data_IF_124876639980
#
_entry.id   IF_124876639980
#
_cell.length_a   1.000
_cell.length_b   1.000
_cell.length_c   1.000
_cell.angle_alpha   90.00
_cell.angle_beta   90.00
_cell.angle_gamma   90.00
#
_symmetry.space_group_name_H-M   'P 1'
#
loop_
_entity.id
_entity.type
_entity.pdbx_description
1 polymer ?
#
# COMPACT_ATOMS: atom_id res chain seq x y z
N UNK A 1 33.23 -54.22 -60.09
CA UNK A 1 33.25 -53.84 -58.64
C UNK A 1 32.21 -52.68 -58.60
N UNK A 2 30.98 -52.76 -58.51
CA UNK A 2 29.63 -51.77 -58.78
C UNK A 2 29.30 -51.61 -57.13
N UNK A 3 29.33 -50.32 -56.64
CA UNK A 3 28.90 -50.37 -54.82
C UNK A 3 27.48 -49.89 -55.28
N UNK A 4 26.17 -50.45 -54.80
CA UNK A 4 24.98 -50.32 -55.06
C UNK A 4 24.78 -49.01 -54.30
N UNK A 5 23.90 -47.73 -54.62
CA UNK A 5 23.34 -47.11 -53.49
C UNK A 5 22.05 -46.83 -52.93
N UNK A 6 22.56 -46.99 -51.54
CA UNK A 6 21.54 -47.25 -50.08
C UNK A 6 20.18 -46.08 -50.57
N UNK A 7 19.23 -46.14 -50.74
CA UNK A 7 18.39 -44.76 -50.77
C UNK A 7 17.97 -45.00 -49.03
N UNK A 8 17.97 -43.43 -48.63
CA UNK A 8 17.26 -43.66 -47.10
C UNK A 8 16.04 -42.68 -47.15
N UNK A 9 15.33 -43.41 -46.89
CA UNK A 9 13.85 -43.22 -46.22
C UNK A 9 13.88 -41.82 -45.87
N UNK A 10 13.77 -40.81 -45.64
CA UNK A 10 13.18 -40.16 -44.58
C UNK A 10 11.92 -39.68 -44.38
N UNK A 11 11.40 -40.42 -43.13
CA UNK A 11 10.22 -39.97 -42.66
C UNK A 11 9.48 -39.09 -41.80
N UNK A 12 9.43 -37.69 -42.62
CA UNK A 12 8.77 -36.64 -42.20
C UNK A 12 7.47 -37.03 -41.29
N UNK A 13 7.78 -36.81 -39.87
CA UNK A 13 7.06 -36.86 -39.25
C UNK A 13 5.86 -35.33 -38.55
N UNK A 14 5.24 -35.28 -39.77
CA UNK A 14 4.32 -33.81 -39.41
C UNK A 14 3.67 -34.10 -37.99
N UNK A 15 4.67 -33.04 -37.17
CA UNK A 15 3.79 -32.35 -35.69
C UNK A 15 2.10 -31.59 -36.14
N UNK A 16 1.14 -32.34 -35.85
CA UNK A 16 -0.05 -31.51 -35.89
C UNK A 16 0.24 -30.21 -35.08
N UNK A 17 0.09 -29.53 -35.59
CA UNK A 17 0.16 -28.16 -34.84
C UNK A 17 -1.17 -27.95 -34.33
N UNK A 18 -1.94 -28.15 -33.03
CA UNK A 18 -3.02 -27.64 -32.62
C UNK A 18 -3.09 -26.60 -33.08
N UNK A 19 -4.20 -25.74 -33.52
CA UNK A 19 -4.75 -24.49 -33.45
C UNK A 19 -5.10 -24.30 -32.45
N UNK A 20 -4.77 -23.72 -31.69
CA UNK A 20 -5.73 -22.98 -30.17
C UNK A 20 -6.36 -22.43 -30.88
N UNK A 21 -8.15 -22.47 -30.63
CA UNK A 21 -9.28 -21.92 -31.14
C UNK A 21 -9.39 -20.69 -30.07
N UNK A 22 -9.48 -19.55 -30.92
CA UNK A 22 -9.50 -18.18 -30.21
C UNK A 22 -10.25 -18.65 -28.38
N UNK A 23 -10.04 -18.01 -27.57
CA UNK A 23 -10.55 -18.10 -26.46
C UNK A 23 -12.07 -17.55 -26.37
N UNK A 24 -12.75 -17.72 -25.92
CA UNK A 24 -14.15 -16.92 -25.76
C UNK A 24 -13.69 -15.96 -25.26
N UNK A 25 -15.32 -14.92 -25.89
CA UNK A 25 -14.94 -13.51 -25.05
C UNK A 25 -15.17 -13.45 -23.62
N UNK A 26 -14.06 -13.15 -22.66
CA UNK A 26 -14.38 -13.40 -21.29
C UNK A 26 -13.96 -11.78 -21.03
N UNK A 27 -14.45 -11.41 -19.68
CA UNK A 27 -13.81 -10.02 -19.29
C UNK A 27 -12.33 -9.92 -19.11
N UNK A 28 -11.53 -11.41 -18.41
CA UNK A 28 -10.49 -11.12 -18.54
C UNK A 28 -10.14 -11.48 -20.29
N UNK A 29 -10.58 -11.88 -20.81
CA UNK A 29 -9.70 -11.68 -22.33
C UNK A 29 -10.02 -10.93 -22.71
N UNK A 30 -10.53 -9.26 -22.43
CA UNK A 30 -10.26 -8.03 -22.75
C UNK A 30 -9.68 -6.89 -21.86
N UNK A 31 -10.06 -7.88 -20.76
CA UNK A 31 -9.19 -6.94 -19.52
C UNK A 31 -7.51 -7.01 -19.96
N UNK A 32 -7.21 -8.53 -19.55
CA UNK A 32 -5.86 -8.35 -19.83
C UNK A 32 -4.87 -7.82 -20.79
N UNK A 33 -5.53 -7.96 -22.37
CA UNK A 33 -4.57 -7.59 -23.05
C UNK A 33 -4.52 -5.73 -23.53
N UNK A 34 -5.59 -5.20 -22.87
CA UNK A 34 -5.85 -3.66 -22.86
C UNK A 34 -4.73 -3.52 -21.86
N UNK A 35 -4.60 -4.10 -20.17
CA UNK A 35 -3.89 -3.74 -19.54
C UNK A 35 -2.48 -3.74 -19.69
N UNK A 36 -1.94 -4.99 -21.02
CA UNK A 36 -0.68 -4.99 -20.98
C UNK A 36 -0.32 -3.54 -22.01
N UNK A 37 -1.24 -3.35 -22.65
CA UNK A 37 -0.65 -2.67 -23.92
C UNK A 37 -1.12 -1.03 -23.07
N UNK A 38 -1.96 -0.41 -21.98
CA UNK A 38 -1.74 0.56 -21.35
C UNK A 38 -1.01 0.73 -19.89
N UNK A 39 -0.04 0.28 -20.16
CA UNK A 39 1.03 -0.17 -19.35
C UNK A 39 1.93 1.19 -18.84
N UNK A 40 2.13 2.38 -19.75
CA UNK A 40 2.72 3.79 -19.93
C UNK A 40 1.35 4.87 -18.93
N UNK A 41 0.05 4.92 -19.54
CA UNK A 41 -0.92 5.95 -19.15
C UNK A 41 -0.87 5.52 -17.47
N UNK A 42 -0.71 4.28 -17.21
CA UNK A 42 -1.11 3.45 -15.78
C UNK A 42 0.06 4.09 -14.73
N UNK A 43 1.36 5.11 -15.02
CA UNK A 43 2.43 5.14 -14.32
C UNK A 43 2.21 6.09 -13.95
N UNK A 44 1.26 7.49 -14.06
CA UNK A 44 1.18 8.78 -13.82
C UNK A 44 -0.30 9.04 -13.41
N UNK A 45 -0.94 8.30 -12.28
CA UNK A 45 -2.58 8.45 -12.22
C UNK A 45 -2.98 9.43 -11.01
N UNK A 46 -3.80 10.59 -11.10
CA UNK A 46 -3.62 11.37 -10.01
C UNK A 46 -4.39 10.57 -8.87
N UNK A 47 -3.78 10.75 -7.88
CA UNK A 47 -4.52 10.11 -6.76
C UNK A 47 -6.03 10.73 -6.20
N UNK A 48 -6.08 11.95 -6.67
CA UNK A 48 -7.20 12.40 -6.82
C UNK A 48 -8.56 11.24 -7.90
N UNK A 49 -8.03 11.42 -8.41
CA UNK A 49 -8.55 10.50 -9.46
C UNK A 49 -9.13 9.24 -8.73
N UNK A 50 -7.75 8.67 -8.66
CA UNK A 50 -8.08 7.09 -8.16
C UNK A 50 -9.24 7.28 -7.55
N UNK A 51 -9.00 8.12 -6.05
CA UNK A 51 -10.03 8.32 -4.58
C UNK A 51 -11.56 8.60 -5.19
N UNK A 52 -11.68 8.97 -6.48
CA UNK A 52 -12.78 9.63 -7.17
C UNK A 52 -13.64 8.35 -7.39
N UNK A 53 -12.65 8.08 -8.46
CA UNK A 53 -13.39 6.99 -9.31
C UNK A 53 -13.75 5.64 -8.23
N UNK A 54 -12.94 5.23 -7.33
CA UNK A 54 -13.04 4.47 -6.54
C UNK A 54 -13.92 4.33 -5.36
N UNK A 55 -14.34 5.50 -4.89
CA UNK A 55 -15.18 5.96 -3.56
C UNK A 55 -16.18 7.05 -3.56
N UNK A 56 -16.15 7.86 -4.97
CA UNK A 56 -17.06 9.00 -4.94
C UNK A 56 -16.70 10.10 -4.50
N UNK A 57 -15.40 9.99 -3.28
CA UNK A 57 -15.14 11.44 -2.60
C UNK A 57 -14.26 12.08 -3.24
N UNK A 58 -14.00 12.85 -2.70
CA UNK A 58 -13.04 13.99 -3.46
C UNK A 58 -11.51 14.17 -2.23
N UNK A 59 -10.48 13.66 -2.83
CA UNK A 59 -9.57 14.81 -1.84
C UNK A 59 -8.91 16.03 -2.10
N UNK A 60 -9.44 16.31 -0.83
CA UNK A 60 -8.75 18.08 -0.78
C UNK A 60 -7.38 18.74 -0.48
N UNK A 61 -6.87 19.49 -1.20
CA UNK A 61 -5.64 20.30 -0.70
C UNK A 61 -5.57 20.52 0.44
N UNK A 62 -4.50 20.88 1.11
CA UNK A 62 -3.91 21.36 2.69
C UNK A 62 -4.10 23.08 2.04
N UNK A 63 -5.34 23.89 2.30
CA UNK A 63 -5.27 25.51 2.36
C UNK A 63 -3.63 26.00 3.23
N UNK A 64 -3.16 26.78 2.87
CA UNK A 64 -2.24 27.29 3.78
C UNK A 64 -2.23 28.79 4.57
N UNK A 65 -3.26 29.37 4.03
CA UNK A 65 -3.83 30.04 4.67
C UNK A 65 -5.40 30.07 5.71
N UNK A 66 -5.83 28.58 5.37
CA UNK A 66 -7.24 28.03 5.56
C UNK A 66 -6.83 28.12 7.74
N UNK A 67 -6.98 28.77 8.49
CA UNK A 67 -6.61 28.88 10.40
C UNK A 67 -7.36 27.46 10.48
N UNK A 68 -8.05 26.63 10.21
CA UNK A 68 -8.40 25.06 10.59
C UNK A 68 -7.23 24.29 10.10
N UNK A 69 -6.81 24.38 8.66
CA UNK A 69 -5.58 23.61 8.20
C UNK A 69 -4.01 23.75 8.78
N UNK A 70 -4.01 25.38 9.21
CA UNK A 70 -3.07 26.01 10.14
C UNK A 70 -2.82 24.99 11.87
N UNK A 71 -3.93 25.29 11.73
CA UNK A 71 -4.00 24.45 13.09
C UNK A 71 -4.01 23.15 13.40
N UNK A 72 -4.26 22.38 12.65
CA UNK A 72 -4.48 21.25 12.81
C UNK A 72 -3.20 20.69 12.94
N UNK A 73 -2.34 21.26 11.23
CA UNK A 73 -1.08 21.13 11.01
C UNK A 73 -0.04 21.18 12.39
N UNK A 74 -0.69 21.97 12.98
CA UNK A 74 0.24 22.37 14.05
C UNK A 74 0.24 21.76 15.19
N UNK A 75 -0.56 21.06 15.39
CA UNK A 75 -1.26 20.06 16.80
C UNK A 75 -0.50 18.85 15.92
N UNK A 76 -0.41 18.48 14.58
CA UNK A 76 -0.04 17.29 13.78
C UNK A 76 1.66 17.25 14.07
N UNK A 77 2.50 18.63 13.93
CA UNK A 77 3.76 18.49 14.16
C UNK A 77 3.90 18.44 15.97
N UNK A 78 3.27 18.61 16.60
CA UNK A 78 3.41 18.44 18.17
C UNK A 78 3.46 17.29 18.48
N UNK A 79 2.62 16.56 17.68
CA UNK A 79 2.20 15.64 18.01
C UNK A 79 3.51 14.40 17.62
N UNK A 80 4.17 14.65 16.17
CA UNK A 80 4.99 14.00 16.09
C UNK A 80 6.28 14.38 16.87
N UNK A 81 6.72 15.84 17.00
CA UNK A 81 7.85 15.69 17.81
C UNK A 81 7.51 14.82 19.43
N UNK A 82 6.60 15.03 19.90
CA UNK A 82 6.21 14.47 21.37
C UNK A 82 6.77 12.65 21.04
N UNK A 83 6.32 12.04 19.86
CA UNK A 83 5.97 10.81 19.13
C UNK A 83 8.12 10.49 19.32
N UNK A 84 8.57 11.46 18.39
CA UNK A 84 9.68 10.72 18.27
C UNK A 84 10.58 10.60 19.57
N UNK A 85 10.39 11.91 20.37
CA UNK A 85 10.93 11.41 22.02
C UNK A 85 10.36 10.60 22.29
N UNK A 86 9.34 10.30 22.30
CA UNK A 86 9.10 9.06 23.34
C UNK A 86 9.38 7.47 22.67
N UNK A 87 9.51 7.55 21.35
CA UNK A 87 10.45 6.38 20.53
C UNK A 87 11.60 6.04 20.26
N UNK A 88 12.32 7.56 20.97
CA UNK A 88 13.82 7.09 20.94
C UNK A 88 14.25 6.85 22.24
N UNK A 89 13.34 6.98 23.47
CA UNK A 89 13.51 6.78 24.69
C UNK A 89 14.07 5.53 24.67
N UNK A 90 14.88 5.47 26.00
CA UNK A 90 15.97 3.40 25.72
C UNK A 90 14.33 2.63 26.43
N UNK A 91 13.38 3.69 27.63
CA UNK A 91 12.88 2.56 28.04
C UNK A 91 11.54 2.70 27.15
N UNK A 92 11.43 2.84 25.57
CA UNK A 92 11.01 2.46 24.68
C UNK A 92 10.34 1.40 24.67
N UNK A 93 8.99 0.88 24.23
CA UNK A 93 8.87 -0.85 24.06
C UNK A 93 9.25 -1.26 22.56
N UNK A 94 9.61 -0.41 21.66
CA UNK A 94 10.18 -0.24 20.36
C UNK A 94 11.84 -0.54 20.49
N UNK A 95 12.04 -0.11 21.86
CA UNK A 95 13.62 -0.40 21.91
C UNK A 95 13.74 -1.71 21.64
N UNK A 96 12.64 -2.89 21.88
CA UNK A 96 13.04 -4.66 22.47
C UNK A 96 12.35 -5.28 21.14
N UNK A 97 12.31 -4.75 20.06
CA UNK A 97 11.51 -5.26 18.89
C UNK A 97 12.46 -5.14 17.75
N UNK A 98 13.09 -6.54 17.68
CA UNK A 98 14.03 -6.16 16.27
C UNK A 98 13.38 -6.06 15.05
N UNK A 99 12.06 -6.31 14.75
CA UNK A 99 11.13 -6.22 13.74
C UNK A 99 10.70 -5.09 13.54
N UNK A 100 11.13 -4.25 12.44
CA UNK A 100 10.64 -2.47 12.04
C UNK A 100 8.56 -2.88 11.57
N UNK A 101 8.32 -3.99 11.70
CA UNK A 101 6.66 -4.02 11.49
C UNK A 101 6.30 -3.75 12.87
N UNK A 102 6.54 -4.62 13.79
CA UNK A 102 6.11 -4.17 14.95
C UNK A 102 6.48 -2.70 15.70
N UNK A 103 7.31 -2.06 15.18
CA UNK A 103 7.72 -0.93 15.55
C UNK A 103 6.93 0.23 14.65
N UNK A 104 6.59 -0.09 13.20
CA UNK A 104 5.84 0.51 12.84
C UNK A 104 4.21 0.37 13.14
N UNK A 105 3.66 -0.78 13.51
CA UNK A 105 3.01 -0.22 14.46
C UNK A 105 2.66 0.13 15.54
N UNK A 106 3.47 0.28 16.49
CA UNK A 106 3.45 1.00 17.45
C UNK A 106 3.74 2.30 17.80
N UNK A 107 4.33 2.96 16.47
CA UNK A 107 3.81 4.34 16.24
C UNK A 107 2.66 4.38 14.98
N UNK A 108 1.74 3.93 14.72
CA UNK A 108 0.65 4.25 14.27
C UNK A 108 -0.37 4.55 15.42
N UNK A 109 0.03 3.32 16.49
CA UNK A 109 -0.72 3.58 17.60
C UNK A 109 -0.54 4.63 18.61
N UNK A 110 0.64 5.23 18.85
CA UNK A 110 0.79 6.19 19.53
C UNK A 110 0.57 7.48 18.71
N UNK A 111 0.94 7.68 17.42
CA UNK A 111 -0.04 8.65 16.84
C UNK A 111 -1.28 8.91 16.82
N UNK A 112 -2.05 8.05 17.08
CA UNK A 112 -3.53 8.13 17.37
C UNK A 112 -3.83 8.36 18.18
N UNK A 113 -3.22 7.86 19.78
CA UNK A 113 -3.20 8.60 20.87
C UNK A 113 -3.17 9.65 21.29
N UNK A 114 -1.68 10.08 20.57
CA UNK A 114 -0.96 11.58 20.72
C UNK A 114 -1.76 12.81 20.03
N UNK A 115 -2.71 12.27 18.94
CA UNK A 115 -3.49 13.25 18.34
C UNK A 115 -4.86 13.38 18.72
N UNK A 116 -5.38 12.41 19.08
CA UNK A 116 -7.18 11.82 19.75
C UNK A 116 -6.83 12.66 21.30
N UNK A 117 -5.58 12.69 22.11
CA UNK A 117 -5.46 13.59 23.23
C UNK A 117 -5.00 15.25 23.05
N UNK A 118 -5.33 15.50 21.74
CA UNK A 118 -5.23 17.24 21.47
C UNK A 118 -6.12 17.76 21.10
N UNK A 119 -6.17 18.72 21.90
CA UNK A 119 -7.37 19.47 22.18
C UNK A 119 -8.18 19.77 21.20
N UNK A 120 -9.76 19.66 20.90
CA UNK A 120 -10.81 20.10 19.11
C UNK A 120 -10.20 18.95 18.62
N UNK A 121 -9.36 17.99 18.80
CA UNK A 121 -9.45 16.57 17.87
C UNK A 121 -10.09 15.59 18.27
N UNK A 122 -9.96 14.87 17.25
CA UNK A 122 -10.52 13.25 17.51
C UNK A 122 -9.78 12.07 16.54
N UNK A 123 -9.24 10.91 16.62
CA UNK A 123 -8.48 10.66 16.25
C UNK A 123 -8.42 8.90 16.10
N UNK A 124 -9.04 7.92 15.46
CA UNK A 124 -9.21 6.98 15.58
C UNK A 124 -9.36 6.07 14.44
N UNK A 125 -9.25 4.48 14.10
CA UNK A 125 -9.38 3.66 13.25
C UNK A 125 -10.64 4.04 12.10
N UNK A 126 -10.10 4.56 10.96
CA UNK A 126 -11.95 4.74 10.22
C UNK A 126 -12.36 3.28 10.20
N UNK A 127 -13.85 3.48 10.01
CA UNK A 127 -14.79 2.77 10.02
C UNK A 127 -15.23 2.07 8.72
N UNK A 128 -15.43 0.54 8.13
CA UNK A 128 -16.15 0.31 6.65
C UNK A 128 -17.43 1.10 6.58
N UNK A 129 -17.71 0.98 5.08
CA UNK A 129 -19.02 1.29 4.92
C UNK A 129 -20.15 0.65 5.48
N UNK A 130 -20.12 -0.37 6.53
CA UNK A 130 -20.65 -1.18 7.30
C UNK A 130 -20.69 -0.80 8.45
N UNK A 131 -19.74 0.44 9.13
CA UNK A 131 -19.39 0.96 10.33
C UNK A 131 -18.83 0.31 11.32
N UNK A 132 -18.18 -1.08 10.73
CA UNK A 132 -16.89 -1.73 11.34
C UNK A 132 -16.18 -1.13 11.36
N UNK A 133 -14.93 -1.09 12.86
CA UNK A 133 -13.55 -0.52 12.51
C UNK A 133 -12.82 -1.67 12.33
N UNK A 134 -12.05 -1.47 10.93
CA UNK A 134 -11.07 -1.97 10.09
C UNK A 134 -9.44 -1.53 10.32
N UNK A 135 -9.01 -1.87 11.31
CA UNK A 135 -7.32 -1.31 10.86
C UNK A 135 -6.48 -1.74 9.79
N UNK A 136 -6.87 -2.79 8.80
CA UNK A 136 -5.91 -2.91 7.57
C UNK A 136 -6.53 -2.28 6.63
N UNK A 137 -5.82 -1.54 5.49
CA UNK A 137 -5.81 -1.48 4.44
C UNK A 137 -5.88 0.40 4.88
N UNK A 138 -6.09 0.69 3.53
CA UNK A 138 -6.15 2.53 3.59
C UNK A 138 -7.05 3.49 3.63
N UNK A 139 -7.45 4.29 4.63
CA UNK A 139 -6.56 5.06 6.07
C UNK A 139 -6.08 4.26 6.53
N UNK A 140 -5.59 4.47 7.69
CA UNK A 140 -5.00 4.11 8.45
C UNK A 140 -5.41 4.79 9.74
N UNK A 141 -5.57 5.85 9.58
CA UNK A 141 -5.99 6.81 10.87
C UNK A 141 -7.30 7.83 10.43
N UNK A 142 -8.73 7.76 11.44
CA UNK A 142 -9.49 9.35 10.65
C UNK A 142 -9.09 10.30 11.92
N UNK A 143 -8.60 11.28 11.54
CA UNK A 143 -8.51 12.61 12.66
C UNK A 143 -9.47 13.64 11.63
N UNK A 144 -10.16 14.18 12.73
CA UNK A 144 -11.40 14.71 12.56
C UNK A 144 -11.00 16.50 13.40
N UNK A 145 -11.25 17.05 12.85
CA UNK A 145 -11.03 18.45 13.99
C UNK A 145 -12.35 18.64 14.06
N UNK A 146 -12.48 18.40 15.80
CA UNK A 146 -14.25 18.58 15.93
C UNK A 146 -15.01 20.27 16.44
N UNK A 147 -14.06 21.09 16.24
CA UNK A 147 -14.57 22.97 15.65
C UNK A 147 -15.31 22.57 14.68
N UNK A 148 -14.74 22.13 13.32
CA UNK A 148 -15.40 22.58 11.97
C UNK A 148 -15.78 21.74 11.48
N UNK A 149 -15.58 19.92 11.62
CA UNK A 149 -16.37 18.55 11.23
C UNK A 149 -15.06 18.24 10.00
N UNK A 150 -13.79 19.22 9.36
CA UNK A 150 -12.84 18.88 8.58
C UNK A 150 -12.52 17.28 9.21
N UNK A 151 -11.99 16.90 7.55
CA UNK A 151 -11.67 15.11 7.91
C UNK A 151 -10.45 15.23 7.12
N UNK A 152 -9.45 14.49 7.77
CA UNK A 152 -8.25 14.18 7.52
C UNK A 152 -7.73 13.29 7.45
N UNK A 153 -7.28 12.38 6.26
CA UNK A 153 -7.13 10.78 6.66
C UNK A 153 -5.76 10.53 6.43
N UNK A 154 -5.52 9.77 7.74
CA UNK A 154 -4.12 9.82 7.78
C UNK A 154 -3.07 8.51 7.66
N UNK A 155 -1.98 8.49 7.26
CA UNK A 155 -0.90 7.08 7.01
C UNK A 155 -0.02 7.13 7.23
N UNK A 156 0.64 6.98 8.55
CA UNK A 156 1.77 6.69 8.99
C UNK A 156 3.29 5.75 8.52
N UNK A 157 3.85 6.25 8.10
CA UNK A 157 5.07 5.79 7.24
C UNK A 157 6.45 5.75 7.70
N UNK A 158 7.18 4.54 7.99
CA UNK A 158 8.36 4.89 8.97
C UNK A 158 9.26 4.55 7.38
N UNK A 159 10.45 5.13 6.94
CA UNK A 159 11.26 4.74 6.23
C UNK A 159 12.82 4.67 6.68
N UNK A 160 13.75 4.49 6.20
CA UNK A 160 15.43 4.03 6.46
C UNK A 160 15.73 5.79 5.76
N UNK A 161 16.81 6.04 6.61
CA UNK A 161 17.88 7.37 6.59
C UNK A 161 18.21 7.13 5.12
N UNK A 162 18.55 7.99 4.39
CA UNK A 162 18.56 8.15 3.41
C UNK A 162 17.77 7.42 2.22
N UNK A 163 17.04 6.96 2.41
CA UNK A 163 15.56 6.17 1.29
C UNK A 163 14.65 6.75 0.92
N UNK A 164 14.66 8.26 1.16
CA UNK A 164 13.74 9.60 0.73
C UNK A 164 13.48 9.19 -1.08
N UNK A 165 14.41 9.27 -1.50
CA UNK A 165 14.32 8.86 -3.09
C UNK A 165 14.13 7.66 -3.51
N UNK A 166 13.72 6.56 -2.75
CA UNK A 166 13.49 5.09 -3.53
C UNK A 166 12.35 5.47 -4.29
N UNK A 167 12.49 4.25 -5.14
CA UNK A 167 11.53 4.03 -6.00
C UNK A 167 10.36 2.90 -5.22
N UNK A 168 11.08 2.40 -4.14
CA UNK A 168 10.49 1.34 -3.15
C UNK A 168 8.89 1.70 -3.06
N UNK A 169 7.73 0.89 -3.03
CA UNK A 169 6.42 0.85 -2.53
C UNK A 169 6.69 1.26 -1.00
N UNK A 170 6.38 2.74 -1.11
CA UNK A 170 6.09 3.00 0.32
C UNK A 170 4.46 3.08 1.06
N UNK A 171 3.71 3.89 0.06
CA UNK A 171 2.45 4.03 0.21
C UNK A 171 1.14 3.20 -1.03
N UNK A 172 0.43 2.72 -0.55
CA UNK A 172 -0.40 1.85 -1.65
C UNK A 172 -2.10 2.00 -0.86
N UNK A 173 -3.00 1.78 -1.68
CA UNK A 173 -4.18 1.72 -1.80
C UNK A 173 -5.25 0.70 -2.51
N UNK A 174 -5.31 -0.13 -2.05
CA UNK A 174 -6.69 -1.41 -2.67
C UNK A 174 -7.72 -0.84 -2.72
N UNK A 175 -8.80 -0.75 -3.44
CA UNK A 175 -9.67 -0.05 -3.40
C UNK A 175 -11.16 -1.18 -3.08
N UNK A 176 -11.94 -1.15 -2.25
CA UNK A 176 -12.58 -2.42 -2.04
C UNK A 176 -13.92 -1.66 -1.84
N UNK A 177 -14.84 -2.63 -2.51
CA UNK A 177 -16.33 -1.61 -2.33
C UNK A 177 -17.09 -2.50 -1.15
N UNK A 178 -16.64 -3.48 -0.74
CA UNK A 178 -17.56 -3.73 0.56
C UNK A 178 -16.87 -3.16 1.74
N UNK A 179 -15.43 -3.26 1.67
CA UNK A 179 -14.87 -3.04 3.10
C UNK A 179 -14.22 -1.28 2.51
N UNK A 180 -14.40 -0.33 2.31
CA UNK A 180 -14.16 0.96 1.78
C UNK A 180 -14.10 1.59 2.97
N UNK A 181 -13.17 2.35 3.37
CA UNK A 181 -12.65 3.48 4.61
C UNK A 181 -12.95 4.82 4.42
N UNK A 182 -12.73 5.20 2.97
CA UNK A 182 -12.66 6.37 2.44
C UNK A 182 -14.14 6.75 1.98
N UNK A 183 -14.85 7.78 3.29
CA UNK A 183 -15.82 7.93 3.69
C UNK A 183 -16.52 9.38 3.00
N UNK A 184 -15.29 10.26 3.46
CA UNK A 184 -15.13 11.98 3.58
C UNK A 184 -14.88 12.92 2.38
N UNK A 185 -15.44 13.36 2.26
CA UNK A 185 -14.50 14.87 1.44
C UNK A 185 -13.26 15.02 2.31
N UNK A 186 -12.10 14.79 1.71
CA UNK A 186 -11.32 14.54 3.02
C UNK A 186 -9.47 15.42 2.64
N UNK A 187 -9.18 16.42 3.50
CA UNK A 187 -7.47 15.57 3.37
C UNK A 187 -7.00 14.79 3.51
N UNK A 188 -5.89 14.22 2.76
CA UNK A 188 -5.07 13.01 2.94
C UNK A 188 -3.42 13.34 3.54
N UNK A 189 -3.08 13.01 4.30
CA UNK A 189 -1.64 12.99 4.84
C UNK A 189 -0.81 11.64 4.46
N UNK A 190 0.20 11.88 4.24
CA UNK A 190 1.14 10.58 4.42
C UNK A 190 2.28 11.42 6.17
N UNK A 191 2.55 10.58 6.61
CA UNK A 191 3.12 10.98 8.61
C UNK A 191 4.41 10.29 7.94
N UNK A 192 5.22 10.83 7.09
CA UNK A 192 6.52 9.98 7.38
C UNK A 192 7.61 10.38 8.39
N UNK A 193 7.53 9.27 8.94
CA UNK A 193 9.09 9.42 10.16
C UNK A 193 10.30 8.50 9.44
N UNK A 194 11.63 9.37 9.80
CA UNK A 194 12.81 8.28 9.26
C UNK A 194 13.73 8.06 10.67
N UNK A 195 13.73 6.51 10.36
CA UNK A 195 14.86 5.91 11.17
C UNK A 195 16.31 5.58 10.82
N UNK A 196 16.98 5.49 11.47
CA UNK A 196 18.56 5.40 11.54
C UNK A 196 17.98 3.66 11.26
N UNK A 197 19.50 2.87 10.29
CA UNK A 197 19.55 1.93 10.85
C UNK A 197 19.89 1.17 12.11
N UNK A 198 19.43 0.01 13.09
CA UNK A 198 19.18 0.16 14.25
C UNK A 198 20.57 -0.08 14.73
N UNK A 199 21.34 0.12 15.42
CA UNK A 199 22.67 0.36 16.46
C UNK A 199 22.90 0.10 17.81
N UNK A 200 23.87 -1.16 17.80
CA UNK A 200 23.58 -1.53 19.17
C UNK A 200 22.18 -1.92 19.87
N UNK A 201 21.35 -2.19 18.76
CA UNK A 201 19.94 -3.17 19.64
C UNK A 201 19.17 -1.67 20.08
N UNK A 202 19.51 -0.46 19.42
CA UNK A 202 18.52 0.68 19.48
C UNK A 202 17.90 1.43 18.07
N UNK A 203 16.78 1.51 18.50
CA UNK A 203 16.14 2.41 16.94
C UNK A 203 16.29 3.84 17.31
N UNK A 204 16.98 4.96 16.27
CA UNK A 204 16.76 5.90 16.68
C UNK A 204 15.67 6.49 15.50
N UNK A 205 15.07 7.50 16.10
CA UNK A 205 14.51 8.30 15.09
C UNK A 205 14.57 9.98 14.90
N UNK A 206 14.78 10.19 13.57
CA UNK A 206 15.38 11.64 13.81
C UNK A 206 14.81 12.51 13.04
N UNK A 207 13.45 12.43 11.99
CA UNK A 207 12.97 13.64 11.87
C UNK A 207 11.27 12.92 11.29
N UNK A 208 10.11 13.90 10.69
CA UNK A 208 9.22 13.73 10.42
C UNK A 208 8.72 14.29 9.10
N UNK A 209 8.04 14.61 8.19
CA UNK A 209 7.35 15.07 7.04
C UNK A 209 6.16 14.40 7.15
N UNK A 210 5.15 15.93 6.84
CA UNK A 210 4.06 15.51 6.71
C UNK A 210 3.53 16.31 5.39
N UNK A 211 3.37 15.18 4.92
CA UNK A 211 2.98 14.70 3.01
C UNK A 211 1.73 14.90 2.66
N UNK A 212 1.18 16.01 1.78
CA UNK A 212 -0.23 16.44 1.91
C UNK A 212 -0.26 15.33 0.07
N UNK A 213 -1.14 15.01 -0.06
CA UNK A 213 -1.70 13.91 -0.82
C UNK A 213 -2.21 14.34 -2.31
N UNK A 214 -2.73 15.46 -1.97
CA UNK A 214 -3.77 16.34 -3.28
C UNK A 214 -2.98 16.16 -4.67
N UNK A 215 -1.44 16.34 -5.04
CA UNK A 215 -1.00 16.22 -5.84
C UNK A 215 -0.09 14.87 -6.28
N UNK A 216 -0.69 14.32 -5.20
CA UNK A 216 0.32 12.67 -5.83
C UNK A 216 0.11 12.07 -6.85
N UNK A 217 0.76 11.68 -7.69
CA UNK A 217 0.57 10.44 -8.78
C UNK A 217 0.74 9.16 -8.28
N UNK A 218 0.37 8.28 -8.51
CA UNK A 218 0.48 6.76 -8.75
C UNK A 218 0.43 6.19 -9.86
N UNK A 219 0.97 4.64 -9.75
CA UNK A 219 1.23 3.96 -10.40
C UNK A 219 0.67 2.61 -10.36
N UNK A 220 -0.71 1.70 -11.32
CA UNK A 220 -1.13 0.42 -11.09
C UNK A 220 -0.22 -0.19 -11.14
N UNK A 221 0.27 -1.20 -9.77
CA UNK A 221 1.02 -2.59 -9.94
C UNK A 221 0.23 -3.11 -9.90
N UNK A 222 -0.04 -4.30 -11.25
CA UNK A 222 -1.03 -5.22 -11.37
C UNK A 222 -0.09 -6.51 -11.63
N UNK A 223 -0.78 -7.19 -10.41
CA UNK A 223 -0.33 -8.56 -10.20
C UNK A 223 -0.97 -9.60 -10.59
N UNK A 224 -0.84 -10.90 -10.96
CA UNK A 224 -2.01 -11.90 -10.30
C UNK A 224 -1.12 -12.64 -8.91
N UNK A 225 -2.43 -13.56 -8.15
CA UNK A 225 -1.98 -13.92 -6.89
C UNK A 225 -2.64 -15.36 -6.63
N UNK A 226 -1.73 -16.31 -6.24
CA UNK A 226 -2.56 -17.12 -5.88
C UNK A 226 -2.00 -17.75 -4.53
N UNK A 227 -2.84 -18.16 -3.81
CA UNK A 227 -3.23 -18.68 -2.16
C UNK A 227 -2.14 -19.92 -1.98
N UNK A 228 -1.67 -20.34 -0.90
CA UNK A 228 -0.97 -21.84 -0.46
C UNK A 228 -2.45 -22.91 -0.85
N UNK A 229 -3.86 -22.37 -0.87
CA UNK A 229 -4.99 -23.34 -1.14
C UNK A 229 -5.07 -23.56 -2.55
N UNK A 230 -4.91 -22.24 -3.05
CA UNK A 230 -4.98 -22.62 -4.68
C UNK A 230 -3.96 -23.61 -5.48
N UNK A 231 -2.75 -23.41 -4.95
CA UNK A 231 -1.69 -24.32 -5.40
C UNK A 231 -1.29 -25.17 -4.78
N UNK A 232 -1.26 -25.53 -3.21
CA UNK A 232 -1.41 -26.97 -2.91
C UNK A 232 -2.34 -27.78 -3.00
N UNK A 233 -3.21 -27.93 -4.27
CA UNK A 233 -4.37 -29.02 -4.52
C UNK A 233 -3.78 -30.17 -4.57
N UNK A 234 -4.72 -31.42 -4.21
CA UNK A 234 -3.91 -33.06 -4.21
C UNK A 234 -3.52 -33.03 -5.88
N UNK A 235 -4.70 -32.67 -6.54
CA UNK A 235 -4.69 -33.07 -7.97
C UNK A 235 -3.53 -32.33 -8.91
N UNK A 236 -2.71 -31.23 -8.28
CA UNK A 236 -1.73 -30.33 -8.74
C UNK A 236 -0.58 -31.00 -8.34
N UNK A 237 -0.04 -31.12 -7.38
CA UNK A 237 1.33 -31.65 -6.16
C UNK A 237 1.21 -33.34 -7.51
N UNK A 238 2.24 -33.01 -7.87
CA UNK A 238 3.26 -34.08 -8.79
C UNK A 238 4.01 -34.78 -8.10
N UNK A 239 4.27 -34.88 -6.73
CA UNK A 239 5.99 -35.58 -6.29
C UNK A 239 5.49 -34.73 -4.48
N UNK A 240 5.95 -35.08 -3.55
CA UNK A 240 6.04 -34.67 -2.14
C UNK A 240 6.97 -35.67 -1.74
N UNK A 241 7.80 -34.96 -0.65
CA UNK A 241 8.68 -36.16 0.46
C UNK A 241 8.24 -36.48 1.52
N UNK A 242 8.95 -36.91 2.23
CA UNK A 242 8.68 -38.07 3.18
C UNK A 242 8.49 -36.64 4.27
N UNK A 243 7.50 -36.57 4.99
CA UNK A 243 8.03 -36.01 6.58
C UNK A 243 8.55 -36.75 7.21
N UNK A 244 9.56 -35.69 8.05
CA UNK A 244 10.33 -35.85 9.17
C UNK A 244 9.45 -36.06 10.29
#
# INVERSE_FOLDING_TARGET
MRRPALILFCGLAMARAQTLSPLPPTPAATLIPWLLEEKEELTQLPWRDVIFYTTGKKVLAINPTDETDQRVLTQIGSALDELLKRMSAPDSPVQNSARINEVSTSFENMIRHLLDAAPGLSCDFPKTVEGRVQRSGYPDLRLVDTRTGRVYYVDPKLYAAGSRASSFRTFYFEPKIATNKVLDDAVHLVLGVEHEPRSAGHWNFTRWDIVDLAHLKVRLKAEFQGSNHDIYRPDAIVGTSAKE
#
